data_IF_890681463396
#
_entry.id   IF_890681463396
#
_cell.length_a   1.000
_cell.length_b   1.000
_cell.length_c   1.000
_cell.angle_alpha   90.00
_cell.angle_beta   90.00
_cell.angle_gamma   90.00
#
_symmetry.space_group_name_H-M   'P 1'
#
loop_
_entity.id
_entity.type
_entity.pdbx_description
1 polymer ?
#
# COMPACT_ATOMS: atom_id res chain seq x y z
N UNK A 1 -6.84 27.68 -4.92
CA UNK A 1 -5.75 28.22 -3.72
C UNK A 1 -4.31 28.00 -4.32
N UNK A 2 -3.43 28.73 -4.07
CA UNK A 2 -2.08 29.09 -4.59
C UNK A 2 -1.69 28.49 -3.67
N UNK A 3 -0.49 27.95 -3.84
CA UNK A 3 0.32 26.60 -4.00
C UNK A 3 1.27 28.27 -3.41
N UNK A 4 1.70 28.16 -1.82
CA UNK A 4 2.65 28.95 -1.70
C UNK A 4 3.87 28.45 -2.06
N UNK A 5 4.57 29.15 -3.06
CA UNK A 5 6.10 28.49 -3.16
C UNK A 5 7.02 28.86 -2.25
N UNK A 6 7.34 27.78 -1.33
CA UNK A 6 8.56 27.79 -0.17
C UNK A 6 9.46 28.05 -1.50
N UNK A 7 10.21 29.69 -1.32
CA UNK A 7 11.81 29.69 -1.80
C UNK A 7 12.37 28.26 -0.79
N UNK A 8 12.84 27.42 -1.66
CA UNK A 8 13.93 26.91 -0.84
C UNK A 8 15.86 27.70 -0.59
N UNK A 9 15.27 28.36 0.70
CA UNK A 9 16.64 28.79 1.43
C UNK A 9 17.46 27.84 1.57
N UNK A 10 18.87 27.67 1.24
CA UNK A 10 19.88 27.08 1.57
C UNK A 10 20.80 27.75 2.64
N UNK A 11 20.77 26.60 3.74
CA UNK A 11 21.36 26.94 5.02
C UNK A 11 22.48 26.63 5.21
N UNK A 12 24.23 26.89 5.30
CA UNK A 12 25.06 26.08 5.40
C UNK A 12 24.97 26.19 6.81
N UNK A 13 25.59 24.80 7.69
CA UNK A 13 25.64 24.70 8.68
C UNK A 13 26.94 23.85 8.87
N UNK A 14 28.02 24.53 9.49
CA UNK A 14 29.41 23.80 10.01
C UNK A 14 29.10 23.26 11.01
N UNK A 15 29.74 21.88 11.11
CA UNK A 15 29.53 21.26 12.03
C UNK A 15 30.96 20.17 12.49
N UNK A 16 31.27 20.07 12.91
CA UNK A 16 33.32 19.58 13.35
C UNK A 16 33.01 19.09 14.75
N UNK A 17 32.67 17.36 14.65
CA UNK A 17 32.44 16.19 15.81
C UNK A 17 34.13 15.24 15.80
N UNK A 18 34.29 15.61 17.08
CA UNK A 18 35.87 14.73 17.58
C UNK A 18 35.20 13.79 18.11
N UNK A 19 35.35 12.44 18.04
CA UNK A 19 34.50 11.28 19.20
C UNK A 19 35.82 10.18 19.28
N UNK A 20 36.26 9.23 20.27
CA UNK A 20 37.04 8.28 20.50
C UNK A 20 35.98 7.40 21.16
N UNK A 21 36.16 6.06 19.81
CA UNK A 21 35.16 4.50 20.51
C UNK A 21 36.65 3.98 21.09
N UNK A 22 35.78 3.15 21.98
CA UNK A 22 36.73 2.08 22.84
C UNK A 22 36.24 0.49 21.91
N UNK A 23 37.25 0.18 21.59
CA UNK A 23 36.87 -1.29 21.03
C UNK A 23 38.14 -2.06 21.42
N UNK A 24 37.10 -3.08 22.01
CA UNK A 24 37.86 -4.13 23.07
C UNK A 24 38.72 -5.12 22.11
N UNK A 25 37.97 -5.56 20.89
CA UNK A 25 38.42 -6.56 20.06
C UNK A 25 38.19 -6.05 18.10
N UNK A 26 39.58 -5.93 17.49
CA UNK A 26 39.04 -5.48 16.32
C UNK A 26 38.49 -6.02 15.51
N UNK A 27 37.42 -6.56 15.69
CA UNK A 27 36.24 -7.13 15.25
C UNK A 27 35.15 -6.31 14.34
N UNK A 28 34.99 -6.35 13.29
CA UNK A 28 33.92 -5.26 12.01
C UNK A 28 32.88 -5.04 13.10
N UNK A 29 32.33 -6.58 13.07
CA UNK A 29 30.81 -6.06 14.68
C UNK A 29 31.29 -6.14 15.62
N UNK A 30 32.26 -5.72 16.18
CA UNK A 30 32.31 -4.52 17.13
C UNK A 30 32.62 -3.20 17.55
N UNK A 31 33.38 -3.02 15.79
CA UNK A 31 33.32 -1.46 15.78
C UNK A 31 31.76 -0.99 15.16
N UNK A 32 31.39 -1.67 14.79
CA UNK A 32 29.97 -1.35 13.79
C UNK A 32 28.91 -1.07 15.31
N UNK A 33 29.25 -2.32 16.56
CA UNK A 33 28.19 -1.83 17.67
C UNK A 33 28.59 -0.86 18.75
N UNK A 34 29.83 -0.65 18.71
CA UNK A 34 30.81 0.44 19.30
C UNK A 34 29.76 1.80 18.32
N UNK A 35 30.01 1.65 17.63
CA UNK A 35 29.51 3.23 16.67
C UNK A 35 28.06 3.05 16.64
N UNK A 36 27.31 2.48 16.65
CA UNK A 36 25.88 2.29 16.69
C UNK A 36 25.44 2.79 18.54
N UNK A 37 26.13 2.50 19.45
CA UNK A 37 26.10 2.95 20.82
C UNK A 37 26.31 4.56 20.59
N UNK A 38 27.57 4.73 20.35
CA UNK A 38 27.96 6.25 20.38
C UNK A 38 27.30 7.22 19.81
N UNK A 39 26.47 6.71 18.61
CA UNK A 39 25.70 7.65 17.67
C UNK A 39 24.99 8.45 18.41
N UNK A 40 24.14 7.87 19.20
CA UNK A 40 22.88 8.78 19.85
C UNK A 40 23.56 10.48 19.76
N UNK A 41 24.77 10.29 20.81
CA UNK A 41 25.30 11.74 22.14
C UNK A 41 25.66 12.69 20.58
N UNK A 42 26.30 12.32 19.68
CA UNK A 42 26.61 13.08 17.99
C UNK A 42 25.60 13.64 17.45
N UNK A 43 24.63 12.62 17.38
CA UNK A 43 23.53 12.68 16.67
C UNK A 43 22.44 14.04 16.96
N UNK A 44 21.93 13.79 18.58
CA UNK A 44 22.39 14.99 19.35
C UNK A 44 22.51 16.41 18.97
N UNK A 45 23.56 16.28 19.27
CA UNK A 45 24.25 17.33 18.80
C UNK A 45 24.30 18.35 17.91
N UNK A 46 24.42 17.34 17.32
CA UNK A 46 24.03 18.19 15.73
C UNK A 46 22.96 18.48 15.48
N UNK A 47 22.14 17.37 15.86
CA UNK A 47 20.00 18.12 15.76
C UNK A 47 19.86 19.10 16.36
N UNK A 48 20.50 19.13 17.29
CA UNK A 48 20.03 20.58 18.33
C UNK A 48 21.26 21.59 18.00
N UNK A 49 22.08 21.53 17.02
CA UNK A 49 23.00 22.49 16.40
C UNK A 49 22.24 23.22 15.79
N UNK A 50 21.84 21.98 14.66
CA UNK A 50 20.78 22.50 13.35
C UNK A 50 19.36 23.12 13.68
N UNK A 51 18.76 22.74 14.66
CA UNK A 51 17.63 22.96 15.17
C UNK A 51 17.66 24.81 15.64
N UNK A 52 19.04 25.08 16.36
CA UNK A 52 19.11 26.10 16.84
C UNK A 52 19.60 27.47 15.81
N UNK A 53 20.68 26.90 14.73
CA UNK A 53 20.69 27.90 13.78
C UNK A 53 19.70 28.13 13.07
N UNK A 54 19.16 27.16 12.66
CA UNK A 54 17.86 27.44 12.06
C UNK A 54 16.51 28.26 12.41
N UNK A 55 16.49 28.26 13.85
CA UNK A 55 15.76 28.49 14.48
C UNK A 55 16.42 30.59 14.25
N UNK A 56 17.41 30.91 14.59
CA UNK A 56 17.91 32.36 14.69
C UNK A 56 17.85 32.55 13.55
N UNK A 57 18.27 31.64 12.45
CA UNK A 57 17.81 32.61 10.87
C UNK A 57 16.50 32.87 10.71
N UNK A 58 15.64 31.98 11.11
CA UNK A 58 14.19 31.86 10.46
C UNK A 58 13.51 33.47 11.69
N UNK A 59 14.06 32.77 12.97
CA UNK A 59 13.55 34.41 13.47
C UNK A 59 14.11 36.06 12.90
N UNK A 60 15.07 35.97 12.43
CA UNK A 60 15.29 37.38 11.98
C UNK A 60 15.21 37.42 10.81
N UNK A 61 14.85 36.64 10.20
CA UNK A 61 13.95 37.07 8.82
C UNK A 61 12.29 37.05 8.96
N UNK A 62 11.93 36.88 10.18
CA UNK A 62 10.39 36.69 10.32
C UNK A 62 9.61 36.07 9.93
N UNK A 63 10.15 34.41 9.51
CA UNK A 63 9.60 33.33 8.73
C UNK A 63 8.15 33.21 9.01
N UNK A 64 7.81 32.88 8.19
CA UNK A 64 5.85 32.63 8.92
C UNK A 64 5.84 31.05 9.67
N UNK A 65 6.68 30.37 9.38
CA UNK A 65 7.46 29.09 9.96
C UNK A 65 7.52 29.03 11.40
N UNK A 66 7.57 30.69 12.32
CA UNK A 66 8.01 30.86 13.09
C UNK A 66 6.52 32.13 14.15
N UNK A 67 5.69 31.81 13.16
CA UNK A 67 4.18 32.19 13.59
C UNK A 67 3.61 31.94 15.37
N UNK A 68 3.65 32.95 16.01
CA UNK A 68 2.90 32.50 16.94
C UNK A 68 1.62 32.10 16.91
N UNK A 69 1.25 30.62 18.00
CA UNK A 69 -0.17 29.88 17.51
C UNK A 69 -1.17 30.80 18.16
N UNK A 70 -0.75 31.82 18.76
CA UNK A 70 -2.19 32.44 19.65
C UNK A 70 -2.29 34.02 18.75
N UNK A 71 -1.52 35.02 18.53
CA UNK A 71 -1.67 36.41 17.81
C UNK A 71 -1.36 36.21 16.11
N UNK A 72 -0.71 34.97 15.71
CA UNK A 72 -0.20 35.04 14.18
C UNK A 72 0.82 35.88 14.21
N UNK A 73 2.12 36.14 14.90
CA UNK A 73 2.94 37.27 14.91
C UNK A 73 4.29 36.78 14.08
N UNK A 74 4.57 37.14 14.03
CA UNK A 74 6.32 36.18 13.24
C UNK A 74 7.40 36.82 13.50
N UNK A 75 7.18 38.49 13.92
CA UNK A 75 8.68 38.69 14.51
C UNK A 75 8.62 39.06 15.70
N UNK A 76 9.74 39.17 15.99
CA UNK A 76 9.93 40.05 17.63
C UNK A 76 9.96 38.42 18.65
N UNK A 77 10.46 37.28 18.87
CA UNK A 77 10.44 36.52 19.87
C UNK A 77 11.63 36.68 20.65
N UNK A 78 11.40 36.49 22.26
CA UNK A 78 12.62 36.60 22.76
C UNK A 78 12.71 35.11 23.71
N UNK A 79 14.08 34.54 23.36
CA UNK A 79 14.05 33.56 23.51
C UNK A 79 14.30 33.26 25.59
N UNK A 80 13.89 32.35 25.82
CA UNK A 80 13.50 32.13 27.01
C UNK A 80 14.54 31.07 27.68
N UNK A 81 14.35 29.56 27.03
CA UNK A 81 15.36 29.19 27.35
C UNK A 81 15.84 28.21 25.98
N UNK A 82 17.05 28.09 25.79
CA UNK A 82 17.79 27.06 24.95
C UNK A 82 18.01 25.76 24.95
N UNK A 83 18.11 25.08 26.73
CA UNK A 83 18.37 24.06 27.25
C UNK A 83 17.31 24.07 27.94
N UNK A 84 16.09 23.82 27.85
CA UNK A 84 14.62 23.74 28.97
C UNK A 84 14.42 22.05 28.87
N UNK A 85 13.66 21.72 29.11
CA UNK A 85 13.48 20.87 29.73
C UNK A 85 13.44 19.43 28.41
N UNK A 86 14.28 18.24 28.53
CA UNK A 86 14.60 17.16 27.18
C UNK A 86 13.07 16.54 27.11
N UNK A 87 13.40 16.42 25.66
CA UNK A 87 12.04 15.50 25.13
C UNK A 87 13.26 14.35 23.75
N UNK A 88 12.27 13.16 24.31
CA UNK A 88 13.11 11.34 24.06
C UNK A 88 12.18 12.47 22.47
N UNK A 89 12.60 11.65 21.61
CA UNK A 89 12.29 11.84 19.83
C UNK A 89 12.71 10.29 19.25
N UNK A 90 12.28 9.63 18.59
CA UNK A 90 12.60 8.23 17.62
C UNK A 90 12.91 9.02 16.05
N UNK A 91 14.25 9.05 16.07
CA UNK A 91 14.52 9.62 14.81
C UNK A 91 14.58 8.09 13.63
N UNK A 92 15.05 8.50 12.15
CA UNK A 92 15.36 7.09 11.56
C UNK A 92 16.11 6.14 11.72
N UNK A 93 17.43 6.91 12.74
CA UNK A 93 18.22 6.34 12.68
C UNK A 93 18.43 5.34 14.16
N UNK A 94 17.34 6.39 15.63
CA UNK A 94 17.77 5.69 16.66
C UNK A 94 17.00 7.02 17.96
N UNK A 95 16.71 6.88 18.99
CA UNK A 95 16.25 7.76 20.22
C UNK A 95 17.32 8.20 20.33
N UNK A 96 17.17 10.02 20.60
CA UNK A 96 17.49 10.80 20.65
C UNK A 96 17.04 11.37 21.93
N UNK A 97 17.71 12.50 22.63
CA UNK A 97 17.37 13.01 23.72
C UNK A 97 17.38 14.46 23.42
N UNK A 98 16.34 15.72 22.84
CA UNK A 98 16.57 17.00 22.46
C UNK A 98 16.22 17.77 23.47
N UNK A 99 16.59 19.04 23.84
CA UNK A 99 16.44 20.26 24.44
C UNK A 99 15.34 20.91 23.74
N UNK A 100 14.31 21.09 24.72
CA UNK A 100 12.85 22.21 24.22
C UNK A 100 13.27 23.34 24.22
N UNK A 101 13.53 23.97 22.99
CA UNK A 101 13.53 25.43 22.85
C UNK A 101 12.84 25.87 22.68
N UNK A 102 12.51 27.30 24.08
CA UNK A 102 11.44 28.09 24.45
C UNK A 102 11.13 29.50 24.25
N UNK A 103 10.92 29.72 23.15
CA UNK A 103 10.43 31.28 22.95
C UNK A 103 9.10 31.85 23.42
N UNK A 104 9.40 33.06 24.11
CA UNK A 104 7.95 34.26 23.92
C UNK A 104 7.62 35.11 22.97
N UNK A 105 6.75 35.27 22.75
CA UNK A 105 6.17 36.04 21.83
C UNK A 105 6.13 37.71 22.66
N UNK A 106 6.60 38.30 21.32
CA UNK A 106 7.19 39.72 22.30
C UNK A 106 5.26 40.39 22.33
N UNK A 107 4.57 40.21 21.77
CA UNK A 107 3.08 40.81 21.09
C UNK A 107 2.32 40.17 22.12
N UNK A 108 2.11 39.17 22.67
CA UNK A 108 1.03 38.63 23.24
C UNK A 108 1.46 38.10 24.33
N UNK A 109 2.85 38.04 24.76
CA UNK A 109 3.31 37.12 25.88
C UNK A 109 3.39 35.02 25.70
N UNK A 110 2.50 34.70 25.04
CA UNK A 110 2.53 33.53 24.69
C UNK A 110 3.96 32.74 24.94
N UNK A 111 4.04 31.84 25.43
CA UNK A 111 5.30 31.09 25.43
C UNK A 111 5.62 29.74 24.48
N UNK A 112 6.55 29.22 23.70
CA UNK A 112 5.69 27.68 22.73
C UNK A 112 7.31 27.08 23.26
N UNK A 113 7.27 26.13 22.39
CA UNK A 113 8.22 25.28 22.29
C UNK A 113 8.52 24.86 20.41
N UNK A 114 9.71 25.60 20.36
CA UNK A 114 9.87 25.67 19.17
C UNK A 114 10.37 24.29 18.58
N UNK A 115 11.16 23.52 19.36
CA UNK A 115 11.73 22.32 19.16
C UNK A 115 10.56 21.05 18.24
N UNK A 116 9.51 21.17 18.46
CA UNK A 116 8.55 20.47 18.53
C UNK A 116 8.16 20.59 16.95
N UNK A 117 7.84 22.20 16.83
CA UNK A 117 7.65 22.64 15.69
C UNK A 117 8.44 22.91 14.41
N UNK A 118 9.69 22.57 14.85
CA UNK A 118 10.36 22.70 13.69
C UNK A 118 10.26 21.50 13.26
N UNK A 119 10.30 20.38 13.66
CA UNK A 119 10.50 18.58 13.83
C UNK A 119 9.11 18.22 13.45
N UNK A 120 8.23 19.34 13.18
CA UNK A 120 6.76 18.59 12.81
C UNK A 120 6.44 17.46 13.74
N UNK A 121 6.75 17.65 15.07
CA UNK A 121 6.27 16.61 16.09
C UNK A 121 4.69 17.13 16.66
N UNK A 122 3.69 16.87 16.53
CA UNK A 122 2.52 17.37 17.27
C UNK A 122 2.52 17.02 18.66
N UNK A 123 2.15 17.79 19.65
CA UNK A 123 2.11 17.62 20.82
C UNK A 123 1.84 15.71 21.50
N UNK A 124 2.37 16.01 22.73
CA UNK A 124 2.30 14.54 22.88
C UNK A 124 3.19 13.16 22.42
N UNK A 125 3.16 13.37 20.55
CA UNK A 125 3.70 12.62 20.41
C UNK A 125 5.46 12.48 20.03
N UNK A 126 5.90 11.13 20.05
CA UNK A 126 7.73 11.25 20.20
C UNK A 126 8.44 10.88 19.20
N UNK A 127 7.29 10.18 18.03
CA UNK A 127 7.93 9.93 16.53
C UNK A 127 7.57 11.14 15.36
N UNK A 128 8.34 10.97 14.70
CA UNK A 128 8.29 12.03 13.87
C UNK A 128 7.28 11.43 12.37
N UNK A 129 6.71 12.06 11.75
CA UNK A 129 5.90 11.21 10.41
C UNK A 129 6.68 10.41 10.00
N UNK A 130 7.57 10.80 9.25
CA UNK A 130 8.79 10.11 8.26
C UNK A 130 9.26 9.13 9.11
N UNK A 131 9.69 9.24 10.13
CA UNK A 131 9.79 7.70 10.73
C UNK A 131 8.50 6.85 11.56
N UNK A 132 7.48 7.23 11.41
CA UNK A 132 6.33 6.28 11.61
C UNK A 132 6.14 6.00 10.30
N UNK A 133 5.99 6.85 8.73
CA UNK A 133 5.69 5.65 7.81
C UNK A 133 6.87 4.76 7.32
N UNK A 134 8.03 4.67 7.69
CA UNK A 134 9.03 3.65 7.75
C UNK A 134 8.93 2.53 8.81
N UNK A 135 8.38 2.83 9.75
CA UNK A 135 8.01 1.83 10.90
C UNK A 135 6.77 1.16 10.63
N UNK A 136 6.12 1.82 9.85
CA UNK A 136 4.64 1.70 9.46
C UNK A 136 5.08 0.62 8.12
N UNK A 137 5.92 1.11 6.96
CA UNK A 137 6.53 -0.01 6.37
C UNK A 137 7.02 -1.36 6.47
N UNK A 138 7.89 -0.91 7.29
CA UNK A 138 8.51 -2.36 7.85
C UNK A 138 7.51 -3.27 8.44
N UNK A 139 6.49 -2.70 9.11
CA UNK A 139 5.61 -3.38 9.51
C UNK A 139 4.71 -4.03 9.19
N UNK A 140 4.48 -3.56 7.36
CA UNK A 140 3.23 -4.34 6.64
C UNK A 140 4.15 -5.30 5.93
N UNK A 141 5.16 -5.26 5.95
CA UNK A 141 6.13 -6.52 5.33
C UNK A 141 6.44 -7.82 5.96
N UNK A 142 6.52 -7.82 7.43
CA UNK A 142 6.69 -8.68 8.42
C UNK A 142 5.57 -8.91 9.46
N UNK A 143 5.60 -9.68 10.38
CA UNK A 143 5.03 -9.81 11.66
C UNK A 143 5.32 -8.78 12.62
N UNK A 144 4.63 -8.26 12.62
CA UNK A 144 5.60 -7.24 14.53
C UNK A 144 6.62 -7.71 15.00
N UNK A 145 6.74 -9.24 15.32
CA UNK A 145 7.74 -9.51 16.20
C UNK A 145 9.33 -9.49 15.49
N UNK A 146 8.63 -10.50 14.30
CA UNK A 146 10.04 -10.04 13.04
C UNK A 146 10.77 -9.00 12.76
N UNK A 147 9.75 -7.75 12.08
CA UNK A 147 10.02 -6.55 12.25
C UNK A 147 10.84 -5.84 13.49
N UNK A 148 10.24 -5.66 15.02
CA UNK A 148 11.21 -5.80 15.40
C UNK A 148 12.46 -6.00 15.76
N UNK A 149 12.98 -7.22 15.35
CA UNK A 149 14.20 -8.06 15.23
C UNK A 149 15.27 -7.24 14.47
N UNK A 150 14.33 -6.99 13.29
CA UNK A 150 15.14 -6.56 12.24
C UNK A 150 15.61 -5.01 12.82
N UNK A 151 14.34 -4.33 12.80
CA UNK A 151 14.66 -2.64 13.41
C UNK A 151 15.89 -3.06 14.62
N UNK A 152 15.95 -4.05 15.79
CA UNK A 152 17.03 -4.23 16.55
C UNK A 152 18.66 -4.18 16.18
N UNK A 153 18.40 -4.79 15.09
CA UNK A 153 19.59 -5.07 14.29
C UNK A 153 20.44 -3.60 14.26
N UNK A 154 19.59 -2.82 13.83
CA UNK A 154 20.23 -1.26 13.75
C UNK A 154 20.10 -0.93 15.09
N UNK A 155 20.40 -0.88 15.95
CA UNK A 155 20.31 -0.40 17.31
C UNK A 155 19.01 0.01 17.86
N UNK A 156 18.06 0.06 16.98
CA UNK A 156 16.62 0.99 17.63
C UNK A 156 15.80 0.00 18.45
N UNK A 157 15.93 0.57 19.86
CA UNK A 157 14.97 -0.13 21.09
C UNK A 157 13.38 0.45 21.26
N UNK A 158 12.64 -0.68 19.81
CA UNK A 158 11.02 -0.46 19.47
C UNK A 158 10.07 -1.50 20.89
N UNK A 159 9.14 -1.13 20.87
CA UNK A 159 8.27 -1.82 21.17
C UNK A 159 7.54 -2.26 20.11
N UNK A 160 7.13 -3.51 19.80
CA UNK A 160 5.85 -4.13 18.91
C UNK A 160 4.70 -3.21 18.52
N UNK A 161 4.21 -2.72 19.50
CA UNK A 161 2.87 -2.40 19.80
C UNK A 161 3.41 -0.71 19.31
N UNK A 162 4.39 -0.26 19.45
CA UNK A 162 4.88 0.96 18.47
C UNK A 162 4.68 0.51 17.06
N UNK A 163 5.05 -0.17 16.34
CA UNK A 163 4.99 -0.95 14.93
C UNK A 163 3.81 -0.67 14.55
N UNK A 164 3.18 -1.36 15.10
CA UNK A 164 1.67 -1.57 15.19
C UNK A 164 0.82 -0.16 15.04
N UNK A 165 1.05 0.34 15.50
CA UNK A 165 0.18 2.06 15.62
C UNK A 165 0.96 2.36 14.64
N UNK A 166 2.12 2.41 14.25
CA UNK A 166 2.57 3.25 13.01
C UNK A 166 1.58 2.87 11.68
N UNK A 167 1.84 0.64 11.64
CA UNK A 167 0.83 0.78 10.52
C UNK A 167 -0.43 1.16 10.36
N UNK A 168 -1.27 1.06 11.56
CA UNK A 168 -2.47 1.72 12.06
C UNK A 168 -2.59 2.79 11.16
N UNK A 169 -1.53 3.87 12.17
CA UNK A 169 -1.93 5.29 11.38
C UNK A 169 -1.72 5.50 9.73
N UNK A 170 -0.57 4.63 9.28
CA UNK A 170 0.18 4.94 7.96
C UNK A 170 -1.15 4.41 6.98
N UNK A 171 -1.96 3.17 7.42
CA UNK A 171 -3.00 2.79 6.70
C UNK A 171 -4.41 3.99 6.71
N UNK A 172 -4.19 4.49 7.66
CA UNK A 172 -5.67 5.20 7.12
C UNK A 172 -5.03 6.66 6.17
N UNK A 173 -4.43 7.09 5.82
CA UNK A 173 -3.41 8.46 5.46
C UNK A 173 -3.72 7.57 3.52
N UNK A 174 -3.74 6.22 3.38
CA UNK A 174 -4.14 5.56 2.04
C UNK A 174 -5.38 5.66 1.66
N UNK A 175 -5.36 6.77 0.82
CA UNK A 175 -6.35 6.62 -0.24
C UNK A 175 -7.10 5.83 -1.12
N UNK A 176 -7.48 4.77 -0.99
CA UNK A 176 -8.27 3.85 -1.97
C UNK A 176 -9.64 4.65 -3.48
N UNK A 177 -8.87 5.02 -4.33
CA UNK A 177 -10.04 5.15 -5.45
C UNK A 177 -9.18 4.84 -6.86
N UNK A 178 -10.27 5.23 -7.64
CA UNK A 178 -10.10 4.87 -8.90
C UNK A 178 -9.46 6.86 -9.33
N UNK A 179 -8.49 6.48 -10.19
CA UNK A 179 -7.92 7.67 -11.23
C UNK A 179 -8.75 7.40 -12.60
N UNK A 180 -9.32 8.87 -12.60
CA UNK A 180 -9.98 8.69 -13.86
C UNK A 180 -9.33 8.93 -15.47
N UNK A 181 -8.14 9.36 -14.70
CA UNK A 181 -7.05 9.69 -16.23
C UNK A 181 -6.49 9.05 -16.45
N UNK A 182 -6.71 7.09 -15.69
CA UNK A 182 -6.02 5.97 -15.99
C UNK A 182 -6.83 5.46 -16.63
N UNK A 183 -6.78 3.86 -16.96
CA UNK A 183 -7.14 2.94 -17.94
C UNK A 183 -8.52 2.73 -17.07
N UNK A 184 -9.38 2.50 -18.13
CA UNK A 184 -11.12 1.90 -17.69
C UNK A 184 -11.09 0.43 -17.38
N UNK A 185 -9.73 0.17 -16.62
CA UNK A 185 -10.02 -1.77 -17.00
C UNK A 185 -9.14 -1.63 -15.39
N UNK A 186 -10.16 -2.50 -14.83
CA UNK A 186 -9.62 -3.13 -13.45
C UNK A 186 -9.68 -4.23 -12.72
N UNK A 187 -9.27 -5.07 -11.87
CA UNK A 187 -9.56 -6.74 -11.20
C UNK A 187 -9.97 -6.54 -10.01
N UNK A 188 -10.80 -7.55 -9.85
CA UNK A 188 -10.98 -7.53 -8.51
C UNK A 188 -11.08 -9.21 -7.91
N UNK A 189 -10.54 -9.30 -6.95
CA UNK A 189 -10.36 -10.87 -6.66
C UNK A 189 -10.28 -11.04 -4.61
N UNK A 190 -10.90 -11.81 -4.16
CA UNK A 190 -10.91 -12.02 -2.42
C UNK A 190 -10.31 -13.28 -2.45
N UNK A 191 -9.40 -13.06 -1.70
CA UNK A 191 -8.99 -14.12 -0.59
C UNK A 191 -9.32 -14.39 0.92
N UNK A 192 -9.49 -15.71 0.97
CA UNK A 192 -9.58 -16.00 2.87
C UNK A 192 -8.52 -15.80 3.49
N UNK A 193 -8.67 -14.88 4.33
CA UNK A 193 -7.90 -14.72 5.91
C UNK A 193 -7.91 -15.22 6.99
N UNK A 194 -6.63 -16.02 7.47
CA UNK A 194 -6.48 -16.02 8.81
C UNK A 194 -6.45 -15.05 9.75
N UNK A 195 -7.69 -15.09 10.41
CA UNK A 195 -7.77 -13.73 11.63
C UNK A 195 -7.83 -14.50 12.99
N UNK A 196 -6.50 -14.49 13.38
CA UNK A 196 -5.70 -14.39 14.93
C UNK A 196 -7.04 -13.89 15.74
N UNK A 197 -7.22 -15.33 17.15
CA UNK A 197 -8.33 -15.30 17.61
C UNK A 197 -10.07 -16.06 17.12
N UNK A 198 -9.95 -16.01 15.88
CA UNK A 198 -11.52 -16.80 15.42
C UNK A 198 -10.90 -17.96 14.57
N UNK A 199 -11.55 -19.02 15.44
CA UNK A 199 -11.53 -20.35 14.98
C UNK A 199 -12.47 -20.93 13.55
N UNK A 200 -13.42 -19.97 13.21
CA UNK A 200 -13.95 -19.79 12.51
C UNK A 200 -13.73 -19.31 10.99
N UNK A 201 -13.38 -20.07 9.88
CA UNK A 201 -13.03 -19.69 8.66
C UNK A 201 -14.40 -18.36 8.44
N UNK A 202 -14.02 -17.70 8.06
CA UNK A 202 -15.46 -16.94 7.17
C UNK A 202 -14.93 -15.17 7.17
N UNK A 203 -13.64 -14.19 7.44
CA UNK A 203 -12.93 -13.40 6.40
C UNK A 203 -12.23 -13.73 5.09
N UNK A 204 -12.38 -12.77 4.45
CA UNK A 204 -12.31 -12.55 3.34
C UNK A 204 -11.72 -10.88 3.01
N UNK A 205 -10.36 -10.80 2.82
CA UNK A 205 -10.27 -9.90 2.22
C UNK A 205 -10.29 -9.49 0.38
N UNK A 206 -10.97 -8.79 0.00
CA UNK A 206 -11.44 -8.02 -1.16
C UNK A 206 -10.33 -7.00 -1.36
N UNK A 207 -9.75 -7.50 -2.73
CA UNK A 207 -9.20 -5.90 -3.30
C UNK A 207 -10.08 -5.89 -4.74
N UNK A 208 -9.80 -4.43 -5.05
CA UNK A 208 -9.82 -3.78 -6.23
C UNK A 208 -8.78 -3.20 -6.88
N UNK A 209 -8.25 -3.35 -8.11
CA UNK A 209 -7.16 -2.92 -8.80
C UNK A 209 -7.68 -1.80 -10.35
N UNK A 210 -6.94 -1.09 -10.55
CA UNK A 210 -6.91 -0.12 -11.89
C UNK A 210 -5.63 -0.41 -12.09
N UNK A 211 -6.20 -1.16 -13.76
CA UNK A 211 -4.33 -0.61 -14.49
C UNK A 211 -4.13 0.88 -14.81
N UNK A 212 -2.72 1.01 -15.03
CA UNK A 212 -2.22 1.94 -15.81
C UNK A 212 -1.74 2.59 -17.16
N UNK A 213 -2.04 3.50 -17.33
CA UNK A 213 -1.78 3.74 -18.96
C UNK A 213 -0.14 3.64 -18.96
N UNK A 214 1.08 3.63 -17.68
CA UNK A 214 2.06 3.21 -17.76
C UNK A 214 2.46 1.96 -17.39
N UNK A 215 1.85 0.79 -17.06
CA UNK A 215 2.03 -0.20 -16.36
C UNK A 215 2.20 0.25 -15.02
N UNK A 216 2.18 -1.02 -14.58
CA UNK A 216 1.31 -1.39 -13.23
C UNK A 216 -0.03 -1.04 -12.52
N UNK A 217 -0.30 -1.32 -11.95
CA UNK A 217 -1.66 -1.17 -10.96
C UNK A 217 -1.78 -0.53 -9.98
N UNK A 218 -2.87 0.45 -9.65
CA UNK A 218 -2.76 0.56 -8.86
C UNK A 218 -4.30 0.22 -7.51
N UNK A 219 -4.01 0.05 -6.65
CA UNK A 219 -4.88 -0.55 -5.49
C UNK A 219 -5.94 0.36 -5.23
N UNK A 220 -7.16 0.33 -5.97
CA UNK A 220 -8.60 1.39 -6.09
C UNK A 220 -9.48 1.20 -4.80
N UNK A 221 -9.83 -0.52 -3.93
CA UNK A 221 -10.34 -0.74 -3.02
C UNK A 221 -9.74 -1.93 -2.36
N UNK A 222 -9.97 -1.95 -0.82
CA UNK A 222 -9.86 -2.97 -0.23
C UNK A 222 -10.75 -2.92 0.91
N UNK A 223 -11.28 -4.03 1.08
CA UNK A 223 -12.10 -4.38 2.71
C UNK A 223 -12.30 -5.81 2.86
N UNK A 224 -12.25 -6.22 4.10
CA UNK A 224 -12.46 -6.96 5.07
C UNK A 224 -13.72 -7.40 5.75
N UNK A 225 -14.20 -8.58 4.88
CA UNK A 225 -15.69 -8.87 4.92
C UNK A 225 -16.14 -10.44 5.30
N UNK A 226 -17.19 -10.66 5.29
CA UNK A 226 -17.79 -12.36 5.03
C UNK A 226 -17.69 -12.58 3.80
N UNK A 227 -17.35 -13.30 3.44
CA UNK A 227 -17.78 -14.48 2.02
C UNK A 227 -18.65 -13.46 0.76
N UNK A 228 -19.63 -13.37 0.98
CA UNK A 228 -20.63 -12.89 0.09
C UNK A 228 -21.37 -11.51 0.42
N UNK A 229 -20.37 -10.71 1.55
CA UNK A 229 -20.80 -9.39 1.49
C UNK A 229 -19.85 -8.22 1.58
N UNK A 230 -19.52 -7.16 1.26
CA UNK A 230 -18.83 -6.24 1.15
C UNK A 230 -18.43 -5.65 -0.34
N UNK A 231 -19.01 -6.79 -1.10
CA UNK A 231 -17.96 -6.02 -2.96
C UNK A 231 -19.10 -4.63 -2.88
N UNK A 232 -20.44 -4.59 -2.39
CA UNK A 232 -21.10 -3.32 -3.05
C UNK A 232 -20.08 -2.21 -1.81
N UNK A 233 -20.31 -2.60 -0.85
CA UNK A 233 -19.20 -1.80 0.28
C UNK A 233 -17.88 -0.85 -0.73
N UNK A 234 -17.06 -2.11 -1.24
CA UNK A 234 -15.59 -1.66 -1.82
C UNK A 234 -16.00 -0.95 -3.11
N UNK A 235 -17.19 -1.40 -4.23
CA UNK A 235 -17.06 -0.10 -4.94
C UNK A 235 -18.32 0.96 -5.36
N UNK A 236 -18.81 0.58 -3.77
CA UNK A 236 -19.49 2.25 -3.59
C UNK A 236 -18.60 3.78 -3.69
N UNK A 237 -17.76 3.69 -2.99
CA UNK A 237 -16.78 5.19 -3.28
C UNK A 237 -16.34 5.02 -4.89
N UNK A 238 -16.10 3.97 -5.49
CA UNK A 238 -15.44 4.26 -7.30
C UNK A 238 -16.46 4.06 -8.09
N UNK A 239 -17.64 4.02 -7.84
CA UNK A 239 -19.19 4.08 -8.73
C UNK A 239 -19.11 5.65 -9.18
N UNK A 240 -19.21 6.56 -8.67
CA UNK A 240 -19.31 7.37 -9.48
C UNK A 240 -18.29 8.32 -10.74
N UNK A 241 -16.70 7.49 -10.22
CA UNK A 241 -15.86 7.58 -10.96
C UNK A 241 -16.11 6.46 -12.33
N UNK A 242 -16.20 5.42 -12.11
CA UNK A 242 -16.83 4.36 -12.90
C UNK A 242 -17.57 4.93 -13.89
N UNK A 243 -18.67 6.02 -13.72
CA UNK A 243 -19.54 6.12 -14.46
C UNK A 243 -19.49 7.46 -15.52
N UNK A 244 -17.81 7.73 -15.04
CA UNK A 244 -17.02 8.84 -16.21
C UNK A 244 -16.50 8.09 -17.24
N UNK A 245 -16.56 6.30 -16.99
CA UNK A 245 -15.92 5.73 -18.53
C UNK A 245 -17.00 5.70 -19.82
N UNK A 246 -16.57 5.46 -20.49
CA UNK A 246 -17.90 5.03 -21.69
C UNK A 246 -17.88 2.98 -21.36
N UNK A 247 -17.45 2.82 -20.84
CA UNK A 247 -17.70 1.49 -20.49
C UNK A 247 -16.35 0.87 -19.45
N UNK A 248 -15.96 0.00 -18.41
CA UNK A 248 -15.26 -0.48 -17.73
C UNK A 248 -15.18 -2.02 -17.98
N UNK A 249 -13.52 -2.19 -18.08
CA UNK A 249 -13.52 -3.30 -18.37
C UNK A 249 -13.52 -3.66 -17.08
N UNK A 250 -13.79 -4.95 -16.38
CA UNK A 250 -13.39 -5.94 -15.18
C UNK A 250 -13.28 -7.15 -15.03
N UNK A 251 -12.10 -7.77 -14.80
CA UNK A 251 -11.59 -9.19 -14.74
C UNK A 251 -11.84 -9.29 -13.16
N UNK A 252 -12.24 -10.64 -13.24
CA UNK A 252 -12.82 -11.24 -11.85
C UNK A 252 -12.49 -13.00 -11.73
N UNK A 253 -12.88 -13.69 -10.79
CA UNK A 253 -13.05 -15.19 -10.32
C UNK A 253 -14.14 -15.44 -11.25
N UNK A 254 -14.91 -14.85 -11.34
CA UNK A 254 -16.60 -15.38 -11.87
C UNK A 254 -17.51 -15.11 -10.67
N UNK A 255 -17.52 -14.47 -9.79
CA UNK A 255 -18.28 -14.37 -8.35
C UNK A 255 -19.59 -13.47 -8.51
N UNK A 256 -20.60 -13.81 -8.58
CA UNK A 256 -21.70 -13.61 -9.06
C UNK A 256 -22.24 -12.20 -8.49
N UNK A 257 -21.83 -12.16 -7.07
CA UNK A 257 -21.87 -11.21 -6.22
C UNK A 257 -21.24 -9.96 -6.34
N UNK A 258 -20.10 -10.44 -7.06
CA UNK A 258 -19.14 -8.97 -7.70
C UNK A 258 -20.27 -8.07 -8.83
N UNK A 259 -20.88 -9.03 -9.80
CA UNK A 259 -21.87 -8.70 -10.54
C UNK A 259 -22.70 -7.64 -9.98
N UNK A 260 -23.63 -8.52 -9.53
CA UNK A 260 -24.61 -7.99 -8.82
C UNK A 260 -24.36 -6.34 -7.84
N UNK A 261 -23.09 -6.46 -7.27
CA UNK A 261 -22.59 -4.93 -6.61
C UNK A 261 -22.80 -3.86 -7.45
N UNK A 262 -22.58 -3.98 -8.88
CA UNK A 262 -22.52 -2.94 -9.76
C UNK A 262 -23.64 -3.15 -10.83
N UNK A 263 -24.09 -4.26 -10.82
CA UNK A 263 -25.50 -3.94 -12.12
C UNK A 263 -26.28 -3.21 -11.92
N UNK A 264 -26.70 -2.48 -13.09
CA UNK A 264 -28.05 -1.35 -13.08
C UNK A 264 -27.38 0.00 -12.31
N UNK A 265 -25.85 -0.13 -11.93
CA UNK A 265 -25.11 1.31 -11.68
C UNK A 265 -24.23 1.89 -12.31
N UNK A 266 -23.79 1.12 -13.53
CA UNK A 266 -22.49 1.54 -14.32
C UNK A 266 -22.11 0.79 -15.10
N UNK A 267 -21.81 0.87 -16.56
CA UNK A 267 -21.54 0.10 -17.50
C UNK A 267 -20.26 -0.52 -17.89
N UNK A 268 -20.33 -2.25 -17.26
CA UNK A 268 -19.23 -2.67 -17.17
C UNK A 268 -19.09 -4.08 -17.92
N UNK A 269 -17.82 -4.27 -19.03
CA UNK A 269 -17.77 -5.19 -19.61
C UNK A 269 -16.65 -6.19 -18.76
N UNK A 270 -17.27 -7.81 -18.25
CA UNK A 270 -17.06 -8.62 -17.38
C UNK A 270 -16.17 -9.53 -18.06
N UNK A 271 -15.16 -9.93 -17.51
CA UNK A 271 -13.91 -11.00 -18.14
C UNK A 271 -13.52 -11.61 -17.06
N UNK A 272 -13.77 -12.89 -17.06
CA UNK A 272 -13.82 -14.28 -16.59
C UNK A 272 -12.64 -14.21 -16.52
N UNK A 273 -11.46 -14.54 -14.91
CA UNK A 273 -10.18 -14.23 -14.72
C UNK A 273 -9.87 -15.43 -15.83
N UNK A 274 -8.89 -15.79 -16.85
CA UNK A 274 -8.19 -16.93 -17.22
C UNK A 274 -7.36 -17.76 -16.39
N UNK A 275 -6.81 -17.58 -15.24
CA UNK A 275 -6.13 -17.97 -14.43
C UNK A 275 -6.87 -18.79 -13.50
N UNK A 276 -8.32 -18.48 -13.40
CA UNK A 276 -9.19 -19.10 -11.89
C UNK A 276 -9.87 -20.02 -12.66
N UNK A 277 -10.12 -20.31 -13.60
CA UNK A 277 -10.86 -20.99 -14.96
C UNK A 277 -9.92 -22.41 -14.71
N UNK A 278 -8.43 -22.67 -15.13
CA UNK A 278 -8.41 -23.94 -14.70
C UNK A 278 -8.49 -24.61 -13.30
N UNK A 279 -8.07 -23.29 -12.35
CA UNK A 279 -8.64 -24.10 -11.05
C UNK A 279 -9.37 -24.30 -10.40
N UNK A 280 -10.78 -23.69 -11.13
CA UNK A 280 -12.56 -23.67 -10.67
C UNK A 280 -12.59 -25.23 -11.45
N UNK A 281 -11.77 -25.36 -12.74
CA UNK A 281 -12.13 -26.68 -13.72
C UNK A 281 -11.45 -27.85 -12.63
N UNK A 282 -10.97 -27.97 -11.67
CA UNK A 282 -10.76 -28.92 -10.91
C UNK A 282 -11.27 -29.44 -10.01
N UNK A 283 -11.75 -28.75 -9.27
CA UNK A 283 -13.33 -28.85 -8.40
C UNK A 283 -14.27 -29.24 -9.22
N UNK A 284 -15.00 -28.58 -10.32
CA UNK A 284 -16.17 -29.00 -11.14
C UNK A 284 -15.56 -30.69 -11.69
N UNK A 285 -14.77 -30.88 -12.03
CA UNK A 285 -14.24 -32.39 -12.47
C UNK A 285 -14.31 -33.40 -11.39
N UNK A 286 -14.24 -32.78 -10.16
CA UNK A 286 -14.31 -33.56 -8.81
C UNK A 286 -15.99 -34.04 -8.59
N UNK A 287 -16.64 -32.81 -8.55
CA UNK A 287 -17.77 -32.47 -8.68
C UNK A 287 -18.67 -33.87 -9.71
N UNK A 288 -18.30 -33.91 -11.03
CA UNK A 288 -18.47 -34.77 -11.81
C UNK A 288 -18.16 -35.99 -11.81
N UNK A 289 -17.43 -36.58 -10.44
CA UNK A 289 -16.93 -37.89 -10.44
C UNK A 289 -16.23 -38.48 -10.76
N UNK A 290 -15.24 -37.42 -12.10
CA UNK A 290 -14.01 -37.64 -13.05
C UNK A 290 -12.93 -38.21 -11.95
N UNK A 291 -12.28 -39.12 -11.96
CA UNK A 291 -11.47 -39.76 -11.52
C UNK A 291 -10.15 -39.10 -11.75
N UNK A 292 -9.40 -38.45 -10.67
CA UNK A 292 -7.93 -37.92 -10.61
C UNK A 292 -7.14 -38.52 -11.46
N UNK A 293 -6.35 -37.88 -12.44
CA UNK A 293 -5.34 -38.35 -13.08
C UNK A 293 -5.93 -39.58 -14.40
N UNK A 294 -7.01 -39.64 -14.76
CA UNK A 294 -7.74 -40.42 -15.61
C UNK A 294 -7.22 -39.65 -16.87
N UNK A 295 -7.27 -39.89 -18.25
CA UNK A 295 -7.29 -40.09 -19.44
C UNK A 295 -8.17 -38.30 -19.74
N UNK A 296 -9.06 -38.69 -19.27
CA UNK A 296 -10.48 -37.38 -19.49
C UNK A 296 -9.86 -36.55 -18.40
N UNK A 297 -9.19 -36.39 -17.74
CA UNK A 297 -9.21 -35.45 -16.13
C UNK A 297 -7.87 -34.66 -17.16
N UNK A 298 -6.74 -35.76 -17.40
CA UNK A 298 -5.46 -34.78 -18.21
C UNK A 298 -5.78 -33.80 -19.48
N UNK A 299 -6.79 -34.84 -20.54
CA UNK A 299 -6.93 -34.71 -21.93
C UNK A 299 -8.14 -32.78 -21.36
N UNK A 300 -8.74 -32.83 -20.65
CA UNK A 300 -9.81 -31.56 -19.84
C UNK A 300 -9.10 -30.51 -19.33
N UNK A 301 -8.08 -30.84 -18.52
CA UNK A 301 -7.40 -29.75 -18.23
C UNK A 301 -5.93 -29.21 -18.97
N UNK A 302 -5.53 -30.21 -19.30
CA UNK A 302 -4.73 -29.40 -20.81
C UNK A 302 -5.13 -28.71 -21.69
N UNK A 303 -6.54 -28.97 -22.30
CA UNK A 303 -7.02 -28.12 -23.65
C UNK A 303 -7.39 -27.31 -22.14
N UNK A 304 -7.75 -26.97 -21.51
CA UNK A 304 -8.49 -25.60 -20.88
C UNK A 304 -7.47 -24.58 -20.28
N UNK A 305 -6.29 -25.52 -20.08
CA UNK A 305 -4.95 -24.79 -20.04
C UNK A 305 -4.42 -23.64 -21.35
N UNK A 306 -4.70 -24.81 -22.25
CA UNK A 306 -4.07 -24.15 -23.60
C UNK A 306 -5.60 -23.44 -24.42
N UNK A 307 -6.46 -23.23 -23.96
CA UNK A 307 -7.44 -22.27 -24.46
C UNK A 307 -7.58 -20.78 -23.52
N UNK A 308 -6.80 -21.09 -22.05
CA UNK A 308 -6.37 -19.67 -21.38
C UNK A 308 -5.44 -19.45 -21.39
N UNK A 309 -4.46 -20.00 -21.90
CA UNK A 309 -2.81 -19.07 -22.28
C UNK A 309 -2.92 -18.29 -22.99
N UNK A 310 -2.14 -17.37 -22.26
CA UNK A 310 -2.30 -15.68 -22.56
C UNK A 310 -0.59 -15.54 -23.60
N UNK A 311 -0.82 -16.11 -25.38
CA UNK A 311 0.26 -15.94 -26.19
C UNK A 311 1.15 -14.43 -26.09
N UNK A 312 2.11 -14.44 -26.77
CA UNK A 312 2.62 -12.98 -26.87
C UNK A 312 1.85 -12.06 -27.21
N UNK A 313 1.98 -10.63 -26.52
CA UNK A 313 1.45 -9.85 -27.09
C UNK A 313 1.33 -9.59 -28.57
N UNK A 314 0.41 -9.59 -29.60
CA UNK A 314 0.55 -8.88 -31.03
C UNK A 314 -0.64 -8.38 -31.25
N UNK A 315 0.23 -7.24 -31.81
CA UNK A 315 -0.66 -6.25 -32.36
C UNK A 315 -1.24 -6.33 -33.61
N UNK A 316 -0.85 -6.88 -34.51
CA UNK A 316 -1.84 -7.22 -35.61
C UNK A 316 -3.07 -7.71 -35.30
N UNK A 317 -4.28 -7.09 -35.61
CA UNK A 317 -5.52 -7.25 -35.44
C UNK A 317 -6.19 -9.26 -36.16
N UNK A 318 -5.70 -9.14 -37.34
CA UNK A 318 -6.58 -10.18 -38.05
C UNK A 318 -6.00 -11.20 -37.03
N UNK A 319 -4.80 -11.30 -36.74
CA UNK A 319 -3.91 -12.48 -35.59
C UNK A 319 -4.68 -13.00 -34.87
N UNK A 320 -5.01 -11.69 -33.81
CA UNK A 320 -5.52 -11.45 -32.64
C UNK A 320 -7.25 -12.36 -32.70
N UNK A 321 -8.21 -12.08 -33.92
CA UNK A 321 -9.18 -12.56 -34.35
C UNK A 321 -9.03 -13.85 -34.55
N UNK A 322 -8.10 -14.06 -35.38
CA UNK A 322 -7.67 -15.87 -35.90
C UNK A 322 -7.61 -16.62 -34.51
N UNK A 323 -6.58 -16.36 -33.44
CA UNK A 323 -6.47 -16.94 -32.24
C UNK A 323 -7.89 -16.91 -31.62
N UNK A 324 -8.29 -16.13 -31.45
CA UNK A 324 -9.73 -16.00 -31.07
C UNK A 324 -11.06 -17.18 -30.96
N UNK A 325 -11.28 -17.04 -32.38
CA UNK A 325 -11.76 -17.95 -33.24
C UNK A 325 -11.01 -19.34 -32.92
N UNK A 326 -9.67 -19.92 -33.33
CA UNK A 326 -9.65 -20.72 -32.98
C UNK A 326 -9.68 -21.35 -31.69
N UNK A 327 -9.86 -20.73 -30.25
CA UNK A 327 -9.65 -20.75 -28.89
C UNK A 327 -10.66 -21.11 -28.91
N UNK A 328 -12.18 -20.29 -29.50
CA UNK A 328 -13.68 -20.65 -29.41
C UNK A 328 -13.77 -21.61 -30.15
N UNK A 329 -13.55 -22.33 -31.18
CA UNK A 329 -13.68 -23.60 -31.49
C UNK A 329 -13.32 -24.80 -31.10
N UNK A 330 -12.03 -24.79 -30.61
CA UNK A 330 -11.13 -25.49 -29.25
C UNK A 330 -12.15 -25.77 -27.87
N UNK A 331 -12.99 -24.49 -27.48
CA UNK A 331 -13.67 -24.07 -26.29
C UNK A 331 -15.27 -25.53 -26.35
N UNK A 332 -15.81 -24.74 -27.64
CA UNK A 332 -17.20 -25.59 -28.21
C UNK A 332 -16.64 -27.17 -28.36
N UNK A 333 -15.93 -27.59 -28.88
CA UNK A 333 -15.72 -29.23 -28.90
C UNK A 333 -15.42 -29.75 -27.50
N UNK A 334 -14.66 -29.15 -26.52
CA UNK A 334 -14.52 -29.10 -25.21
C UNK A 334 -15.87 -29.58 -24.40
N UNK A 335 -16.66 -28.53 -24.70
CA UNK A 335 -18.14 -28.41 -24.01
C UNK A 335 -19.22 -29.70 -24.48
N UNK A 336 -18.56 -30.12 -25.59
CA UNK A 336 -19.53 -31.39 -26.78
C UNK A 336 -18.97 -32.46 -26.07
N UNK A 337 -17.58 -32.59 -25.76
CA UNK A 337 -17.10 -33.71 -24.94
C UNK A 337 -17.64 -33.72 -23.50
N UNK A 338 -17.30 -32.96 -22.92
CA UNK A 338 -18.24 -32.96 -21.49
C UNK A 338 -19.48 -33.56 -21.77
N UNK A 339 -20.55 -33.05 -22.21
CA UNK A 339 -21.73 -33.39 -22.53
C UNK A 339 -21.62 -35.02 -23.18
N UNK A 340 -20.94 -35.17 -24.00
CA UNK A 340 -20.88 -36.62 -24.68
C UNK A 340 -20.74 -37.80 -23.24
N UNK A 341 -19.90 -37.10 -22.50
CA UNK A 341 -19.31 -37.47 -20.92
C UNK A 341 -20.10 -37.45 -19.94
N UNK A 342 -21.47 -37.09 -19.80
CA UNK A 342 -22.06 -36.69 -18.96
C UNK A 342 -21.40 -35.77 -17.84
N UNK A 343 -20.37 -35.30 -18.16
CA UNK A 343 -19.95 -34.20 -17.10
C UNK A 343 -20.83 -32.61 -17.13
N UNK A 344 -22.10 -32.86 -16.55
CA UNK A 344 -22.62 -31.47 -16.63
C UNK A 344 -22.31 -30.08 -15.86
N UNK A 345 -21.78 -30.66 -14.57
CA UNK A 345 -21.34 -28.87 -13.99
C UNK A 345 -20.19 -28.46 -14.54
N UNK A 346 -19.79 -29.16 -15.39
CA UNK A 346 -18.48 -28.75 -16.24
C UNK A 346 -19.18 -27.96 -17.49
N UNK A 347 -19.81 -28.81 -18.08
CA UNK A 347 -20.19 -28.16 -19.01
C UNK A 347 -21.09 -26.38 -18.84
N UNK A 348 -21.70 -26.36 -17.59
CA UNK A 348 -22.56 -25.32 -17.45
C UNK A 348 -21.38 -23.90 -16.97
N UNK A 349 -20.34 -24.82 -16.27
CA UNK A 349 -19.40 -23.70 -15.83
C UNK A 349 -18.32 -22.86 -17.18
N UNK A 350 -18.54 -24.17 -18.01
CA UNK A 350 -17.96 -23.16 -19.51
C UNK A 350 -19.11 -22.43 -20.07
N UNK A 351 -20.28 -22.90 -20.50
CA UNK A 351 -21.24 -22.16 -21.37
C UNK A 351 -21.84 -20.86 -20.77
N UNK A 352 -21.85 -20.53 -19.74
CA UNK A 352 -22.19 -19.28 -19.01
C UNK A 352 -21.97 -17.87 -19.13
N UNK A 353 -23.00 -17.36 -20.04
CA UNK A 353 -23.15 -16.25 -21.20
C UNK A 353 -22.36 -15.06 -20.57
N UNK A 354 -20.97 -14.57 -21.07
CA UNK A 354 -21.12 -13.18 -20.96
C UNK A 354 -19.59 -13.52 -20.32
N UNK A 355 -18.94 -14.57 -20.14
CA UNK A 355 -18.02 -15.38 -19.17
C UNK A 355 -17.39 -16.31 -20.15
N UNK A 356 -16.96 -16.19 -21.41
CA UNK A 356 -16.31 -16.92 -22.14
C UNK A 356 -14.92 -16.20 -22.30
N UNK A 357 -14.09 -17.25 -22.34
CA UNK A 357 -12.58 -16.65 -22.61
C UNK A 357 -11.99 -16.03 -23.84
N UNK A 358 -13.12 -16.28 -25.07
CA UNK A 358 -13.11 -15.47 -26.20
C UNK A 358 -12.84 -13.73 -26.40
N UNK A 359 -13.73 -12.91 -24.75
CA UNK A 359 -13.68 -11.72 -25.30
C UNK A 359 -12.55 -10.96 -24.69
N UNK A 360 -11.28 -11.58 -24.36
CA UNK A 360 -10.24 -10.70 -23.70
C UNK A 360 -9.63 -10.09 -25.19
N UNK A 361 -9.71 -10.18 -26.30
CA UNK A 361 -8.87 -10.13 -27.56
C UNK A 361 -9.51 -8.70 -28.37
N UNK A 362 -10.77 -8.34 -28.14
CA UNK A 362 -11.71 -7.67 -28.91
C UNK A 362 -11.73 -6.11 -28.84
N UNK A 363 -10.87 -5.59 -27.13
CA UNK A 363 -10.96 -4.08 -26.76
C UNK A 363 -9.86 -3.43 -27.77
N UNK A 364 -10.40 -2.71 -28.49
CA UNK A 364 -9.63 -1.74 -29.30
C UNK A 364 -9.10 -0.67 -28.28
#
# INVERSE_FOLDING_TARGET
>A
MESAYYQKQEVTIEFDCRFTVKVLECSLSEIITAFCSFLPNPLTDFIMKVLLGYAEYGMSLGNKAFSCEICGNHHHFIWKTRHGKTTRILTIFQWVVLHQLQVQCSSCKHKFYLTRKLLGIEPMKRIPEQTRRKLGLIGSLASFRVARKIISMFGWTIDKMTIWRAVQETGKEIDFNLDPDELAHGEADGTGIPIQGIKNRGKELKVFVQHKKGGGIRVAGVDIGNYHGGWKRLFEPAIEIMKGFKTFLLVTDGDTTILDSLKGKVKVLFQRCLWHIPHQLKFTLWKDKVKRKSGDWLYLLAEIMEICAIGPLVDDLDVKKSMVKSKTERLAKLILFCNDKGYRMRAECLETPGRTCSQPYLTD
#
